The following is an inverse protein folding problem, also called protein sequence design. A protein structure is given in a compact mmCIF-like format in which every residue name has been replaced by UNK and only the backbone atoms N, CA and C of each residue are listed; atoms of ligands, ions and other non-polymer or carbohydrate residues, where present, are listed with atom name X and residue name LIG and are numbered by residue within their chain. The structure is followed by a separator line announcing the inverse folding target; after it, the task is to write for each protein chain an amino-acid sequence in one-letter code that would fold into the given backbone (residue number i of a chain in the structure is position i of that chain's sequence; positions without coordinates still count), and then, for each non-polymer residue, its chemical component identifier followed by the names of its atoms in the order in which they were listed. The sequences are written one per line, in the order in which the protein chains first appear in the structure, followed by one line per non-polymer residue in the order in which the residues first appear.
data_IF_678756494155
#
_entry.id   IF_678756494155
#
_cell.length_a   1.000
_cell.length_b   1.000
_cell.length_c   1.000
_cell.angle_alpha   90.00
_cell.angle_beta   90.00
_cell.angle_gamma   90.00
#
_symmetry.space_group_name_H-M   'P 1'
#
loop_
_entity.id
_entity.type
_entity.pdbx_description
1 polymer ?
#
# COMPACT_ATOMS: atom_id res chain seq x y z
N UNK A 1 13.42 0.06 -20.57
CA UNK A 1 13.43 0.43 -19.25
C UNK A 1 14.61 1.25 -18.85
N UNK A 2 14.84 2.60 -18.48
CA UNK A 2 16.22 3.39 -17.83
C UNK A 2 16.70 2.55 -16.26
N UNK A 3 17.72 2.76 -15.81
CA UNK A 3 18.05 2.37 -14.62
C UNK A 3 17.22 3.14 -13.35
N UNK A 4 16.37 4.02 -13.90
CA UNK A 4 15.39 5.16 -13.25
C UNK A 4 14.15 4.58 -12.92
N UNK A 5 13.84 4.24 -14.31
CA UNK A 5 12.14 3.55 -13.65
C UNK A 5 12.35 2.64 -13.21
N UNK A 6 13.42 1.64 -13.05
CA UNK A 6 13.68 0.27 -12.04
C UNK A 6 13.68 1.08 -10.55
N UNK A 7 14.21 2.16 -10.47
CA UNK A 7 14.19 2.86 -9.27
C UNK A 7 12.87 3.32 -8.36
N UNK A 8 12.05 3.80 -9.77
CA UNK A 8 11.06 4.51 -9.27
C UNK A 8 9.67 3.17 -8.94
N UNK A 9 9.66 2.02 -9.55
CA UNK A 9 9.40 1.07 -9.69
C UNK A 9 9.58 0.56 -8.24
N UNK A 10 10.82 0.45 -7.84
CA UNK A 10 10.94 -0.48 -6.93
C UNK A 10 10.78 0.61 -5.03
N UNK A 11 10.70 1.90 -5.43
CA UNK A 11 10.19 2.38 -4.62
C UNK A 11 8.37 2.38 -4.29
N UNK A 12 7.75 2.30 -5.38
CA UNK A 12 6.35 2.18 -5.82
C UNK A 12 5.84 1.28 -4.99
N UNK A 13 6.51 -0.26 -5.14
CA UNK A 13 6.17 -1.64 -4.18
C UNK A 13 6.66 -0.92 -2.61
N UNK A 14 7.42 -0.14 -2.32
CA UNK A 14 7.75 -0.48 -0.74
C UNK A 14 6.76 0.74 -0.47
N UNK A 15 6.17 1.28 -0.94
CA UNK A 15 5.43 2.68 -0.62
C UNK A 15 4.02 1.66 -0.57
N UNK A 16 3.93 1.09 -1.44
CA UNK A 16 2.74 0.20 -1.84
C UNK A 16 2.33 -0.57 -0.47
N UNK A 17 3.59 -1.29 -0.02
CA UNK A 17 3.10 -2.40 0.84
C UNK A 17 3.09 -1.84 2.16
N UNK A 18 4.39 -0.84 2.61
CA UNK A 18 4.61 -0.13 3.95
C UNK A 18 2.82 0.52 4.07
N UNK A 19 1.71 1.40 3.35
CA UNK A 19 1.15 1.84 3.21
C UNK A 19 -0.19 0.58 3.64
N UNK A 20 0.15 -0.65 2.75
CA UNK A 20 -0.89 -1.69 3.13
C UNK A 20 -1.05 -2.16 4.78
N UNK A 21 0.53 -2.77 5.08
CA UNK A 21 0.47 -2.76 6.33
C UNK A 21 0.04 -1.98 7.41
N UNK A 22 0.58 -0.87 7.33
CA UNK A 22 -0.74 0.13 8.44
C UNK A 22 -1.35 0.62 7.92
N UNK A 23 -2.02 0.14 7.07
CA UNK A 23 -3.89 0.14 7.29
C UNK A 23 -4.34 -0.98 7.88
N UNK A 24 -3.86 -1.94 7.50
CA UNK A 24 -4.02 -3.09 8.05
C UNK A 24 -3.97 -2.90 9.72
N UNK A 25 -2.67 -2.81 10.10
CA UNK A 25 -2.56 -2.41 11.46
C UNK A 25 -3.26 -1.49 12.48
N UNK A 26 -3.97 -0.71 11.45
CA UNK A 26 -4.77 0.29 12.24
C UNK A 26 -5.94 -0.25 12.15
N UNK A 27 -6.73 -0.97 11.23
CA UNK A 27 -7.85 -1.38 10.78
C UNK A 27 -8.01 -3.11 12.28
N UNK A 28 -6.92 -3.61 12.11
CA UNK A 28 -7.24 -4.87 12.96
C UNK A 28 -6.62 -4.35 14.60
N UNK A 29 -6.45 -3.37 14.87
CA UNK A 29 -5.90 -2.95 15.96
C UNK A 29 -4.51 -3.26 16.77
N UNK A 30 -3.56 -4.06 15.70
CA UNK A 30 -2.43 -4.99 16.02
C UNK A 30 -1.27 -3.67 15.98
N UNK A 31 -0.99 -3.62 17.13
CA UNK A 31 0.55 -3.02 17.08
C UNK A 31 2.03 -4.02 16.56
N UNK A 32 2.53 -3.89 14.92
CA UNK A 32 3.38 -4.44 14.52
C UNK A 32 4.50 -3.87 15.25
N UNK A 33 5.18 -4.45 15.53
CA UNK A 33 6.86 -4.12 15.92
C UNK A 33 7.14 -3.88 14.21
N UNK A 34 8.42 -2.91 14.22
CA UNK A 34 8.97 -2.47 12.95
C UNK A 34 9.88 -3.90 12.47
N UNK A 35 10.44 -4.97 13.77
CA UNK A 35 11.10 -6.11 12.74
C UNK A 35 10.39 -6.98 11.96
N UNK A 36 8.82 -6.85 12.67
CA UNK A 36 7.32 -7.61 11.78
C UNK A 36 7.53 -7.03 10.64
N UNK A 37 7.28 -6.11 10.84
CA UNK A 37 6.52 -5.10 9.19
C UNK A 37 7.57 -5.31 8.70
N UNK A 38 8.95 -5.18 8.76
CA UNK A 38 10.40 -5.36 7.97
C UNK A 38 9.77 -6.85 7.06
N UNK A 39 10.04 -7.69 7.80
CA UNK A 39 9.90 -9.33 7.79
C UNK A 39 8.38 -9.66 6.81
N UNK A 40 7.50 -9.04 6.70
CA UNK A 40 6.41 -9.02 6.16
C UNK A 40 6.84 -8.03 4.44
N UNK A 41 7.26 -7.02 4.91
CA UNK A 41 7.44 -6.52 3.67
C UNK A 41 8.89 -7.41 2.47
N UNK A 42 9.70 -8.22 3.22
CA UNK A 42 10.35 -9.06 2.52
C UNK A 42 9.88 -10.01 2.14
N UNK A 43 9.04 -10.68 2.68
CA UNK A 43 7.82 -11.59 2.18
C UNK A 43 7.08 -11.77 1.17
N UNK A 44 6.35 -10.15 1.30
CA UNK A 44 5.68 -9.79 0.19
C UNK A 44 6.16 -9.74 -1.17
N UNK A 45 7.53 -8.92 -0.85
CA UNK A 45 8.65 -8.80 -1.95
C UNK A 45 8.79 -9.82 -2.91
N UNK A 46 8.97 -11.30 -1.68
CA UNK A 46 9.39 -12.15 -2.61
C UNK A 46 8.32 -12.89 -3.25
N UNK A 47 7.52 -13.08 -2.42
CA UNK A 47 6.23 -13.22 -3.17
C UNK A 47 5.51 -13.01 -4.73
N UNK A 48 5.87 -11.51 -4.46
CA UNK A 48 5.75 -11.37 -5.63
C UNK A 48 6.47 -10.99 -6.88
N UNK A 49 8.07 -11.83 -6.82
CA UNK A 49 8.61 -12.18 -7.83
C UNK A 49 7.69 -13.58 -8.91
N UNK A 50 6.72 -14.55 -7.80
CA UNK A 50 6.02 -15.29 -8.44
C UNK A 50 4.97 -14.77 -9.59
N UNK A 51 4.54 -14.42 -10.84
CA UNK A 51 3.98 -13.90 -11.97
C UNK A 51 2.34 -14.40 -11.64
N UNK A 52 2.28 -15.73 -11.16
CA UNK A 52 1.00 -15.69 -10.84
C UNK A 52 0.62 -15.76 -9.73
N UNK A 53 0.67 -15.09 -9.12
CA UNK A 53 0.36 -14.28 -7.64
C UNK A 53 0.44 -13.37 -8.07
N UNK A 54 -1.23 -12.53 -8.00
CA UNK A 54 -1.15 -11.01 -8.00
C UNK A 54 -0.93 -10.78 -6.36
N UNK A 55 -0.78 -9.22 -5.89
CA UNK A 55 -0.56 -8.50 -4.76
C UNK A 55 -1.87 -8.44 -4.16
N UNK A 56 -2.54 -8.58 -5.09
CA UNK A 56 -4.39 -8.87 -4.81
C UNK A 56 -4.87 -9.87 -4.00
N UNK A 57 -3.92 -11.26 -4.09
CA UNK A 57 -4.20 -12.42 -3.51
C UNK A 57 -3.13 -12.83 -2.70
N UNK A 58 -1.55 -12.42 -2.48
CA UNK A 58 -0.79 -12.74 -2.00
C UNK A 58 -1.14 -11.52 -0.70
N UNK A 59 -1.54 -10.17 -0.65
CA UNK A 59 -1.34 -9.31 0.55
C UNK A 59 -2.69 -9.70 1.53
N UNK A 60 -3.94 -9.81 1.00
CA UNK A 60 -5.06 -10.66 2.18
C UNK A 60 -4.66 -12.45 2.54
N UNK A 61 -3.59 -13.30 2.32
CA UNK A 61 -3.31 -14.75 2.58
C UNK A 61 -1.89 -13.78 3.83
N UNK A 62 -1.68 -13.43 3.31
CA UNK A 62 -0.30 -12.56 4.64
C UNK A 62 -0.80 -12.12 5.99
N UNK A 63 -2.18 -11.09 5.56
CA UNK A 63 -2.65 -10.78 6.48
C UNK A 63 -3.74 -11.92 7.86
N UNK A 64 -4.35 -12.82 6.79
CA UNK A 64 -4.56 -13.73 7.77
C UNK A 64 -3.63 -14.35 8.07
N UNK A 65 -2.47 -14.98 7.85
CA UNK A 65 -1.73 -15.54 8.60
C UNK A 65 -1.07 -14.60 9.79
N UNK A 66 -1.21 -13.44 9.77
CA UNK A 66 -0.63 -12.33 10.55
C UNK A 66 -1.62 -12.41 11.82
N UNK A 67 -3.38 -12.26 11.44
CA UNK A 67 -4.00 -12.80 12.08
C UNK A 67 -3.68 -13.76 13.24
N UNK A 68 -3.72 -14.74 11.95
CA UNK A 68 -3.10 -16.51 13.26
C UNK A 68 -2.36 -16.41 14.08
N UNK A 69 -1.00 -15.94 13.49
CA UNK A 69 0.11 -14.99 14.84
C UNK A 69 -0.19 -14.73 15.85
N UNK A 70 -1.52 -13.68 15.70
CA UNK A 70 -1.42 -12.69 16.83
C UNK A 70 -2.61 -13.33 17.72
N UNK A 71 -2.82 -14.86 17.45
CA UNK A 71 -4.43 -15.13 18.01
C UNK A 71 -5.57 -14.57 17.89
N UNK A 72 -5.61 -13.82 17.10
CA UNK A 72 -7.39 -13.34 16.10
C UNK A 72 -7.88 -14.62 16.15
N UNK A 73 -9.15 -14.68 15.87
CA UNK A 73 -10.14 -15.70 14.80
C UNK A 73 -9.56 -14.94 13.77
N UNK A 74 -9.22 -16.40 12.76
CA UNK A 74 -8.79 -16.19 11.09
C UNK A 74 -9.96 -16.12 9.80
N UNK A 75 -10.94 -17.21 10.32
CA UNK A 75 -12.14 -17.34 9.73
C UNK A 75 -13.79 -16.56 9.76
N UNK A 76 -13.02 -15.93 10.50
CA UNK A 76 -14.82 -14.64 10.82
C UNK A 76 -14.26 -13.53 9.51
N UNK A 77 -16.12 -13.75 9.38
CA UNK A 77 -16.19 -12.53 8.77
C UNK A 77 -15.44 -11.22 8.44
N UNK A 78 -15.63 -10.79 9.18
CA UNK A 78 -15.28 -9.80 10.05
C UNK A 78 -13.37 -9.73 9.70
N UNK A 79 -12.88 -10.55 9.88
CA UNK A 79 -11.17 -10.96 9.40
C UNK A 79 -10.78 -11.33 8.13
N UNK A 80 -11.75 -11.64 7.54
CA UNK A 80 -11.52 -11.82 6.02
C UNK A 80 -11.84 -10.04 5.57
N UNK A 81 -12.78 -9.36 6.05
CA UNK A 81 -12.75 -7.96 5.58
C UNK A 81 -11.44 -7.12 6.15
N UNK A 82 -11.45 -7.63 7.03
CA UNK A 82 -9.83 -6.86 7.63
C UNK A 82 -8.71 -7.26 6.59
N UNK A 83 -8.61 -8.65 6.25
CA UNK A 83 -7.02 -9.10 5.40
C UNK A 83 -7.63 -8.07 4.01
N UNK A 84 -8.77 -8.14 3.49
CA UNK A 84 -8.74 -7.84 1.93
C UNK A 84 -9.25 -6.17 1.60
N UNK A 85 -9.69 -5.58 2.77
CA UNK A 85 -9.38 -4.10 2.66
C UNK A 85 -8.20 -3.12 2.45
N UNK A 86 -7.34 -3.71 3.24
CA UNK A 86 -6.32 -2.82 2.86
C UNK A 86 -5.49 -3.17 1.04
N UNK A 87 -5.72 -4.22 1.08
CA UNK A 87 -5.16 -4.32 -0.45
C UNK A 87 -6.21 -3.54 -1.44
N UNK A 88 -7.22 -3.71 -1.40
CA UNK A 88 -8.21 -3.10 -2.34
C UNK A 88 -8.52 -1.72 -2.15
N UNK A 89 -8.24 -1.68 -1.16
CA UNK A 89 -8.69 0.16 -1.16
C UNK A 89 -7.24 0.50 -1.60
N UNK A 90 -6.24 0.50 -1.02
CA UNK A 90 -4.76 0.86 -1.95
C UNK A 90 -5.04 0.72 -3.63
N UNK A 91 -5.35 -0.66 -4.32
CA UNK A 91 -5.48 -0.65 -5.71
C UNK A 91 -6.66 0.48 -5.90
N UNK A 92 -7.77 0.28 -5.13
CA UNK A 92 -8.77 1.34 -5.79
C UNK A 92 -8.42 2.87 -5.45
N UNK A 93 -7.39 3.35 -4.71
CA UNK A 93 -7.07 4.57 -4.37
C UNK A 93 -5.97 4.92 -5.64
N UNK A 94 -5.02 3.56 -6.04
CA UNK A 94 -3.84 4.13 -7.08
C UNK A 94 -4.51 4.10 -8.10
N UNK A 95 -5.26 3.28 -9.27
CA UNK A 95 -5.49 3.53 -10.12
C UNK A 95 -6.91 4.80 -10.24
N UNK A 96 -7.61 5.30 -9.12
CA UNK A 96 -8.33 6.35 -9.27
C UNK A 96 -7.42 7.59 -9.69
N UNK A 97 -6.19 7.62 -8.90
CA UNK A 97 -4.97 9.14 -8.84
C UNK A 97 -4.33 8.89 -9.70
N UNK A 98 -4.16 7.48 -10.63
CA UNK A 98 -3.67 7.37 -12.00
C UNK A 98 -4.68 7.81 -13.10
N UNK A 99 -5.67 7.58 -13.06
CA UNK A 99 -6.55 7.62 -13.72
C UNK A 99 -7.26 8.95 -13.69
N UNK A 100 -7.33 9.61 -12.88
CA UNK A 100 -8.19 10.83 -12.55
C UNK A 100 -7.27 12.11 -12.08
N UNK A 101 -6.55 11.64 -11.22
CA UNK A 101 -6.14 12.49 -10.07
C UNK A 101 -4.64 13.49 -11.01
N UNK A 102 -3.62 12.29 -11.65
CA UNK A 102 -2.41 12.51 -12.22
C UNK A 102 -3.16 13.36 -13.33
N UNK A 103 -3.75 12.49 -14.63
CA UNK A 103 -4.00 13.00 -15.53
C UNK A 103 -4.38 14.71 -15.65
N UNK A 104 -5.52 15.24 -14.49
CA UNK A 104 -6.36 16.20 -14.38
C UNK A 104 -4.72 17.19 -14.14
N UNK A 105 -3.76 16.89 -13.27
CA UNK A 105 -3.01 17.83 -12.75
C UNK A 105 -2.08 18.12 -14.22
N UNK A 106 -1.63 17.04 -14.63
CA UNK A 106 -0.32 16.97 -15.95
C UNK A 106 -1.17 17.74 -17.39
N UNK A 107 -2.67 17.90 -17.41
CA UNK A 107 -3.40 18.15 -18.83
C UNK A 107 -3.05 19.37 -18.93
N UNK A 108 -2.38 20.30 -17.55
CA UNK A 108 -2.33 21.79 -17.88
C UNK A 108 -1.00 22.38 -18.47
N UNK A 109 -0.52 21.50 -18.52
CA UNK A 109 1.72 21.61 -19.20
C UNK A 109 2.22 20.41 -20.08
N UNK A 110 1.36 19.67 -20.75
CA UNK A 110 1.60 18.68 -21.84
C UNK A 110 3.02 18.57 -21.42
N UNK A 111 3.52 17.82 -20.30
CA UNK A 111 4.68 17.35 -19.44
C UNK A 111 4.27 15.59 -19.87
N UNK A 112 5.26 15.22 -20.46
CA UNK A 112 5.27 13.74 -20.67
C UNK A 112 6.06 13.47 -19.34
N UNK A 113 5.44 12.81 -18.77
CA UNK A 113 6.16 11.86 -17.35
C UNK A 113 5.97 10.34 -17.86
N UNK A 114 7.42 9.75 -17.52
CA UNK A 114 7.52 7.98 -17.02
C UNK A 114 6.67 7.71 -16.50
N UNK A 115 5.80 6.34 -16.95
CA UNK A 115 4.87 5.46 -16.17
C UNK A 115 5.10 5.33 -14.73
N UNK A 116 6.12 4.92 -14.38
CA UNK A 116 6.77 4.88 -13.41
C UNK A 116 7.13 5.48 -12.06
N UNK A 117 7.19 6.78 -12.54
CA UNK A 117 6.95 8.12 -12.00
C UNK A 117 5.47 8.39 -11.41
N UNK A 118 4.83 8.08 -12.56
CA UNK A 118 3.29 8.65 -12.54
C UNK A 118 2.36 7.53 -11.54
N UNK A 119 3.03 5.93 -11.28
CA UNK A 119 2.87 5.01 -10.33
C UNK A 119 3.53 5.69 -8.73
N UNK A 120 4.58 5.91 -9.18
CA UNK A 120 5.24 6.42 -7.42
C UNK A 120 4.23 7.89 -7.08
N UNK A 121 4.02 8.81 -7.10
CA UNK A 121 3.10 9.86 -6.89
C UNK A 121 2.19 9.20 -6.65
N UNK A 122 1.18 7.96 -7.67
CA UNK A 122 -0.06 7.82 -6.83
C UNK A 122 0.14 7.30 -5.33
N UNK A 123 1.05 5.81 -5.14
CA UNK A 123 1.15 5.12 -4.08
C UNK A 123 1.59 6.20 -2.88
N UNK A 124 2.43 8.04 -3.20
CA UNK A 124 2.96 8.63 -2.15
C UNK A 124 1.76 9.68 -1.56
N UNK A 125 0.40 9.46 -2.44
CA UNK A 125 -0.50 10.34 -1.71
C UNK A 125 -1.09 9.65 -0.78
N UNK A 126 -0.40 8.77 -0.50
CA UNK A 126 -1.18 8.16 1.10
C UNK A 126 -0.16 8.34 2.24
N UNK A 127 1.33 8.00 2.39
CA UNK A 127 1.69 8.88 3.52
C UNK A 127 1.69 10.12 3.61
N UNK A 128 1.59 10.74 2.48
CA UNK A 128 1.20 12.55 2.44
C UNK A 128 -0.12 12.95 3.19
N UNK A 129 -1.06 12.45 2.94
CA UNK A 129 -2.55 12.16 3.59
C UNK A 129 -2.66 11.74 4.72
N UNK A 130 -1.50 10.91 5.26
CA UNK A 130 -1.59 10.42 6.41
C UNK A 130 -0.92 11.82 7.54
N UNK A 131 0.53 12.26 7.42
CA UNK A 131 1.16 13.34 7.79
C UNK A 131 0.01 14.43 7.87
N UNK A 132 -0.77 14.52 6.69
CA UNK A 132 -1.59 15.65 6.71
C UNK A 132 -2.63 15.84 7.98
N UNK A 133 -2.94 14.40 8.09
CA UNK A 133 -4.14 14.21 9.59
C UNK A 133 -3.37 14.36 10.65
N UNK A 134 -2.45 13.72 11.13
CA UNK A 134 -1.82 13.67 11.95
C UNK A 134 -1.26 15.77 12.74
N UNK A 135 -0.89 16.44 11.08
CA UNK A 135 -1.11 17.40 11.36
C UNK A 135 -2.30 18.45 11.72
N UNK A 136 -2.94 17.91 11.43
CA UNK A 136 -4.28 18.44 11.97
C UNK A 136 -4.85 18.29 12.97
N UNK A 137 -4.98 17.11 13.62
CA UNK A 137 -5.03 16.65 15.02
C UNK A 137 -4.22 17.31 15.86
N UNK A 138 -3.20 17.98 15.64
CA UNK A 138 -1.98 18.57 16.41
C UNK A 138 -2.39 20.12 16.26
N UNK A 139 -2.45 20.96 15.30
CA UNK A 139 -3.65 22.25 15.29
C UNK A 139 -4.55 22.61 15.91
N UNK A 140 -5.82 21.35 16.29
CA UNK A 140 -7.04 21.28 16.38
C UNK A 140 -6.82 20.75 18.03
N UNK A 141 -6.10 20.06 18.54
CA UNK A 141 -5.53 20.03 20.13
C UNK A 141 -5.05 21.47 20.69
#
# INVERSE_FOLDING_TARGET
MTNIDYVFLLLSILVYYMTEIRIFSFLSDIKLAIWKQLFLLAVALFFNQFAFLSPLLIDPLLFLFILKLEKQPCLSLKSLFLAFIPSVFIDLLSRFTVIVVIPYIFLAHDIDVGHGVIDFMAYLFFPVLHLLIILWEKIIK
#
